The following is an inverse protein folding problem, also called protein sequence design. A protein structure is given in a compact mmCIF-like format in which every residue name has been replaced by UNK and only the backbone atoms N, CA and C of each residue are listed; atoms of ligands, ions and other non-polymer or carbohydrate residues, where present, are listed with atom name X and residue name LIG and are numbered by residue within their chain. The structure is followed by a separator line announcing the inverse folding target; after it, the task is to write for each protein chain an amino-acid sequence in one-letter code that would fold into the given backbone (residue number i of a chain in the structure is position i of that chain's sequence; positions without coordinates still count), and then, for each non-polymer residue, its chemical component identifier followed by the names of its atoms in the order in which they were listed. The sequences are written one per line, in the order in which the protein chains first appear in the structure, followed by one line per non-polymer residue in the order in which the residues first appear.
data_IF_734885177979
#
_entry.id   IF_734885177979
#
_cell.length_a   1.000
_cell.length_b   1.000
_cell.length_c   1.000
_cell.angle_alpha   90.00
_cell.angle_beta   90.00
_cell.angle_gamma   90.00
#
_symmetry.space_group_name_H-M   'P 1'
#
loop_
_entity.id
_entity.type
_entity.pdbx_description
1 polymer ?
#
# COMPACT_ATOMS: atom_id res chain seq x y z
N UNK A 1 -11.61 -14.54 1.60
CA UNK A 1 -11.42 -14.30 0.80
C UNK A 1 -10.25 -15.19 -0.32
N UNK A 2 -9.86 -15.66 -0.92
CA UNK A 2 -8.71 -16.37 -1.86
C UNK A 2 -7.60 -15.07 -1.35
N UNK A 3 -7.74 -13.91 -1.70
CA UNK A 3 -6.78 -13.11 -1.47
C UNK A 3 -6.22 -12.81 0.17
N UNK A 4 -6.82 -13.15 1.01
CA UNK A 4 -6.27 -12.87 2.61
C UNK A 4 -5.99 -13.89 2.70
N UNK A 5 -5.58 -15.32 2.06
CA UNK A 5 -5.59 -16.26 2.94
C UNK A 5 -4.14 -16.45 2.62
N UNK A 6 -3.26 -15.99 1.56
CA UNK A 6 -1.99 -15.61 1.44
C UNK A 6 -1.12 -14.82 2.35
N UNK A 7 -1.40 -13.96 3.12
CA UNK A 7 -1.23 -13.16 4.28
C UNK A 7 -1.27 -13.50 5.54
N UNK A 8 -1.78 -14.39 6.21
CA UNK A 8 -2.48 -15.78 6.97
C UNK A 8 -1.00 -15.76 7.44
N UNK A 9 -0.05 -16.22 8.10
CA UNK A 9 0.47 -16.49 8.52
C UNK A 9 0.17 -17.75 10.13
N UNK A 10 -0.49 -17.04 10.59
CA UNK A 10 -1.24 -17.80 12.20
C UNK A 10 -2.42 -18.33 11.98
N UNK A 11 -2.77 -19.05 12.56
CA UNK A 11 -4.68 -19.91 12.76
C UNK A 11 -5.07 -18.76 13.32
N UNK A 12 -6.65 -18.40 12.65
CA UNK A 12 -7.44 -17.89 12.92
C UNK A 12 -7.63 -17.57 14.99
N UNK A 13 -7.76 -16.29 15.46
CA UNK A 13 -7.34 -16.20 17.29
C UNK A 13 -6.05 -16.17 17.44
N UNK A 14 -5.00 -15.90 16.71
CA UNK A 14 -3.34 -15.32 17.12
C UNK A 14 -3.02 -14.18 16.30
N UNK A 15 -2.45 -12.92 17.32
CA UNK A 15 -2.34 -12.26 16.88
C UNK A 15 -0.87 -11.79 15.87
N UNK A 16 -1.34 -11.37 14.55
CA UNK A 16 -0.64 -10.41 14.10
C UNK A 16 -0.44 -9.23 14.22
N UNK A 17 0.18 -8.26 13.74
CA UNK A 17 0.65 -7.51 14.38
C UNK A 17 1.89 -6.59 13.28
N UNK A 18 2.23 -5.16 14.15
CA UNK A 18 3.01 -3.93 13.33
C UNK A 18 3.86 -4.95 12.63
N UNK A 19 4.96 -5.96 13.06
CA UNK A 19 6.01 -6.39 12.00
C UNK A 19 5.49 -7.48 11.29
N UNK A 20 4.36 -7.92 11.08
CA UNK A 20 4.09 -9.11 10.22
C UNK A 20 3.66 -7.92 9.17
N UNK A 21 2.65 -6.85 9.04
CA UNK A 21 2.32 -6.08 8.14
C UNK A 21 4.11 -5.89 6.68
N UNK A 22 5.26 -5.04 7.87
CA UNK A 22 5.85 -5.55 6.63
C UNK A 22 6.60 -6.55 6.18
N UNK A 23 6.50 -7.59 6.82
CA UNK A 23 6.92 -8.90 6.15
C UNK A 23 6.16 -9.29 5.07
N UNK A 24 4.78 -9.02 5.18
CA UNK A 24 3.52 -8.95 3.95
C UNK A 24 3.96 -8.20 3.15
N UNK A 25 4.43 -7.00 2.98
CA UNK A 25 4.42 -5.98 2.37
C UNK A 25 5.95 -6.70 1.24
N UNK A 26 6.84 -7.14 2.35
CA UNK A 26 8.09 -7.69 1.19
C UNK A 26 7.82 -8.73 0.74
N UNK A 27 7.16 -9.74 1.53
CA UNK A 27 7.32 -10.75 0.81
C UNK A 27 6.22 -10.81 -0.66
N UNK A 28 5.28 -9.63 -0.72
CA UNK A 28 4.46 -9.69 -1.78
C UNK A 28 5.44 -8.78 -2.99
N UNK A 29 6.29 -8.08 -2.23
CA UNK A 29 7.14 -7.95 -3.77
C UNK A 29 7.51 -8.32 -3.72
N UNK A 30 8.80 -9.24 -3.35
CA UNK A 30 9.66 -10.02 -3.93
C UNK A 30 8.94 -11.60 -4.50
N UNK A 31 7.61 -12.22 -4.17
CA UNK A 31 6.55 -12.53 -4.90
C UNK A 31 7.11 -12.75 -6.63
N UNK A 32 6.31 -10.68 -6.67
CA UNK A 32 6.62 -10.08 -7.66
C UNK A 32 7.61 -10.06 -8.78
N UNK A 33 8.74 -9.98 -8.12
CA UNK A 33 10.25 -9.78 -9.00
C UNK A 33 9.95 -11.28 -9.14
N UNK A 34 9.77 -12.43 -8.47
CA UNK A 34 10.16 -13.93 -8.90
C UNK A 34 9.07 -14.60 -9.70
N UNK A 35 8.23 -14.17 -9.98
CA UNK A 35 7.04 -14.39 -10.91
C UNK A 35 7.57 -13.86 -11.82
N UNK A 36 8.12 -13.02 -12.53
CA UNK A 36 8.68 -12.38 -13.86
C UNK A 36 7.03 -12.00 -14.41
N UNK A 37 5.71 -11.53 -13.82
CA UNK A 37 5.06 -11.57 -14.19
C UNK A 37 5.16 -10.04 -14.39
N UNK A 38 5.07 -8.80 -14.80
CA UNK A 38 5.35 -7.30 -14.30
C UNK A 38 3.77 -6.57 -15.13
N UNK A 39 2.86 -7.71 -15.64
CA UNK A 39 1.80 -7.01 -16.41
C UNK A 39 0.58 -7.41 -14.96
N UNK A 40 1.20 -8.66 -13.64
CA UNK A 40 0.01 -8.60 -12.64
C UNK A 40 -0.29 -7.37 -11.82
N UNK A 41 -1.33 -7.01 -11.54
CA UNK A 41 -1.77 -6.09 -10.25
C UNK A 41 -0.76 -6.25 -9.48
N UNK A 42 0.37 -5.27 -8.87
CA UNK A 42 0.95 -5.13 -7.57
C UNK A 42 0.27 -5.22 -6.62
N UNK A 43 0.56 -6.33 -5.36
CA UNK A 43 0.05 -6.32 -3.69
C UNK A 43 0.73 -5.29 -3.08
N UNK A 44 1.67 -4.60 -3.66
CA UNK A 44 2.15 -3.96 -2.64
C UNK A 44 2.40 -2.32 -3.28
N UNK A 45 2.95 -0.99 -2.34
CA UNK A 45 2.72 -0.04 -3.06
C UNK A 45 4.00 0.10 -3.66
N UNK A 46 3.30 1.07 -5.02
CA UNK A 46 4.11 1.08 -5.92
C UNK A 46 4.83 2.57 -6.18
N UNK A 47 5.83 2.92 -6.98
CA UNK A 47 5.99 4.33 -7.39
C UNK A 47 4.75 5.28 -7.74
N UNK A 48 4.00 4.99 -8.66
CA UNK A 48 2.72 5.55 -8.62
C UNK A 48 1.66 5.63 -7.19
N UNK A 49 1.96 4.95 -6.86
CA UNK A 49 0.96 5.33 -5.31
C UNK A 49 2.02 5.96 -4.14
N UNK A 50 3.21 6.01 -4.64
CA UNK A 50 3.95 6.76 -3.65
C UNK A 50 3.82 8.40 -4.62
N UNK A 51 3.71 8.35 -5.64
CA UNK A 51 3.81 9.53 -6.08
C UNK A 51 2.07 10.58 -5.68
N UNK A 52 1.03 9.41 -6.11
CA UNK A 52 -0.32 10.04 -5.19
C UNK A 52 -0.32 10.73 -3.44
N UNK A 53 0.80 9.78 -3.21
CA UNK A 53 0.65 9.75 -1.21
C UNK A 53 1.33 11.44 -1.23
N UNK A 54 2.21 11.76 -2.12
CA UNK A 54 3.15 13.19 -1.98
C UNK A 54 1.72 14.04 -2.75
N UNK A 55 1.50 14.18 -3.42
CA UNK A 55 0.22 14.85 -4.08
C UNK A 55 -1.10 15.24 -3.29
N UNK A 56 -1.27 14.25 -2.65
CA UNK A 56 -2.44 14.43 -1.48
C UNK A 56 -1.85 15.08 -0.58
N UNK A 57 -0.27 15.04 -0.08
CA UNK A 57 0.17 15.52 1.36
C UNK A 57 0.50 17.27 0.72
N UNK A 58 0.99 17.66 -0.67
CA UNK A 58 0.75 18.68 -1.21
C UNK A 58 -1.12 19.22 -1.12
N UNK A 59 -1.65 18.92 -1.38
CA UNK A 59 -3.38 19.21 -1.21
C UNK A 59 -3.65 19.23 0.23
N UNK A 60 -3.17 19.10 1.59
CA UNK A 60 -3.59 18.89 2.47
C UNK A 60 -2.54 20.19 3.24
N UNK A 61 -1.38 20.17 2.78
CA UNK A 61 -0.72 21.73 2.74
C UNK A 61 -1.39 22.89 2.29
N UNK A 62 -1.71 22.76 1.29
CA UNK A 62 -2.53 23.70 0.15
C UNK A 62 -3.56 24.47 1.07
N UNK A 63 -4.55 23.08 1.13
CA UNK A 63 -5.74 23.34 2.10
C UNK A 63 -5.86 23.88 3.84
N UNK A 64 -4.70 23.79 4.47
CA UNK A 64 -4.54 24.35 5.40
C UNK A 64 -4.23 25.60 5.53
N UNK A 65 -3.26 26.10 4.29
CA UNK A 65 -2.81 27.63 3.72
C UNK A 65 -4.12 28.31 3.72
N UNK A 66 -5.33 27.73 2.76
CA UNK A 66 -6.33 28.42 2.14
C UNK A 66 -7.46 28.37 3.24
N UNK A 67 -7.38 27.32 3.89
CA UNK A 67 -8.32 27.31 5.11
C UNK A 67 -9.70 26.67 4.20
N UNK A 68 -9.99 25.83 3.07
CA UNK A 68 -11.38 25.86 3.12
C UNK A 68 -10.62 23.99 2.08
N UNK A 69 -11.38 23.50 1.51
CA UNK A 69 -11.35 22.48 0.32
C UNK A 69 -10.57 22.98 -0.97
N UNK A 70 -9.80 22.52 -0.89
CA UNK A 70 -9.10 22.09 -2.60
C UNK A 70 -9.39 20.69 -2.99
N UNK A 71 -9.19 20.19 -4.55
CA UNK A 71 -9.21 19.39 -5.32
C UNK A 71 -7.34 18.52 -5.21
N UNK A 72 -7.57 17.24 -4.72
CA UNK A 72 -6.22 16.90 -5.15
C UNK A 72 -5.94 16.65 -6.43
N UNK A 73 -5.02 17.01 -6.92
CA UNK A 73 -4.06 16.94 -8.33
C UNK A 73 -3.91 15.85 -9.14
N UNK A 74 -4.51 15.06 -10.01
CA UNK A 74 -3.82 13.96 -10.45
C UNK A 74 -2.71 13.43 -11.10
#
# INVERSE_FOLDING_TARGET
GDLARSYINYPGGHNEGFPDAFKQCFRSFYNYIAAGDYSATPQFPTFAEGHREVVLCEAILRSHREQRWVAVEA
#
